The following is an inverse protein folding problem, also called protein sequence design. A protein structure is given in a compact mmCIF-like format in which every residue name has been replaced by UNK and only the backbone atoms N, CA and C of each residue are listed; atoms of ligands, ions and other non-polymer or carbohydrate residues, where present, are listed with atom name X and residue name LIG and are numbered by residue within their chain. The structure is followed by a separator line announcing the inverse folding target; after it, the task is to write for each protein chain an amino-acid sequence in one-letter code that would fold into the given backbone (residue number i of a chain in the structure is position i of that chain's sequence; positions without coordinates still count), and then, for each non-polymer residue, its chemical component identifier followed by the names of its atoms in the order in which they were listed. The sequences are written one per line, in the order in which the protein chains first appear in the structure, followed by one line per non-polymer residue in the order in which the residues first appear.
data_IF_790013327493
#
_entry.id   IF_790013327493
#
_cell.length_a   1.000
_cell.length_b   1.000
_cell.length_c   1.000
_cell.angle_alpha   90.00
_cell.angle_beta   90.00
_cell.angle_gamma   90.00
#
_symmetry.space_group_name_H-M   'P 1'
#
loop_
_entity.id
_entity.type
_entity.pdbx_description
1 polymer ?
#
# COMPACT_ATOMS: atom_id res chain seq x y z
N UNK A 1 9.90 5.06 4.43
CA UNK A 1 8.84 5.21 2.57
C UNK A 1 7.53 5.00 2.58
N UNK A 2 7.23 3.79 3.12
CA UNK A 2 5.79 3.02 3.13
C UNK A 2 5.14 4.66 3.71
N UNK A 3 5.44 5.60 4.33
CA UNK A 3 4.43 6.35 4.92
C UNK A 3 3.61 7.46 3.90
N UNK A 4 4.78 7.44 3.09
CA UNK A 4 4.55 8.52 1.87
C UNK A 4 3.44 7.62 0.93
N UNK A 5 3.60 6.52 0.70
CA UNK A 5 2.44 5.73 0.12
C UNK A 5 1.22 5.72 0.73
N UNK A 6 1.21 5.36 1.63
CA UNK A 6 0.12 6.05 3.05
C UNK A 6 -0.68 6.93 2.16
N UNK A 7 0.56 8.23 2.74
CA UNK A 7 -0.03 9.45 2.44
C UNK A 7 -0.59 9.81 1.20
N UNK A 8 -0.17 9.06 0.19
CA UNK A 8 -0.46 9.22 -1.19
C UNK A 8 -2.04 8.84 -2.02
N UNK A 9 -1.95 7.56 -1.11
CA UNK A 9 -3.56 6.72 -1.09
C UNK A 9 -4.86 7.54 -0.40
N UNK A 10 -4.05 8.15 0.93
CA UNK A 10 -5.16 8.81 1.27
C UNK A 10 -5.63 10.21 0.89
N UNK A 11 -4.88 10.76 0.31
CA UNK A 11 -5.11 12.01 -0.31
C UNK A 11 -6.11 11.82 -1.98
N UNK A 12 -5.82 10.60 -2.64
CA UNK A 12 -6.62 10.02 -3.58
C UNK A 12 -7.59 9.91 -2.97
N UNK A 13 -8.20 9.09 -2.14
CA UNK A 13 -9.36 8.64 -1.54
C UNK A 13 -10.28 9.75 -1.34
N UNK A 14 -9.48 11.06 -0.58
CA UNK A 14 -9.97 12.56 -0.55
C UNK A 14 -10.88 12.72 -1.15
N UNK A 15 -9.89 12.91 -2.63
CA UNK A 15 -10.45 13.32 -3.67
C UNK A 15 -11.02 12.25 -4.48
N UNK A 16 -11.46 11.23 -4.31
CA UNK A 16 -12.27 10.46 -4.83
C UNK A 16 -13.49 11.14 -4.18
N UNK A 17 -13.86 11.19 -3.06
CA UNK A 17 -15.12 11.52 -2.42
C UNK A 17 -15.45 12.76 -2.36
N UNK A 18 -14.31 14.09 -2.78
CA UNK A 18 -14.96 15.12 -3.26
C UNK A 18 -15.41 15.08 -4.58
N UNK A 19 -15.30 14.56 -5.47
CA UNK A 19 -15.65 14.31 -6.83
C UNK A 19 -17.20 13.85 -6.49
N UNK A 20 -17.27 12.31 -6.14
CA UNK A 20 -18.40 11.92 -5.45
C UNK A 20 -19.30 13.34 -4.92
N UNK A 21 -19.21 13.64 -3.99
CA UNK A 21 -19.30 14.56 -3.43
C UNK A 21 -20.56 15.86 -4.06
N UNK A 22 -19.49 16.13 -5.48
CA UNK A 22 -19.56 17.30 -6.72
C UNK A 22 -20.93 17.03 -7.44
N UNK A 23 -20.86 15.71 -7.65
CA UNK A 23 -21.24 15.13 -9.14
C UNK A 23 -22.54 14.11 -8.76
N UNK A 24 -22.39 13.29 -7.42
CA UNK A 24 -23.62 12.75 -6.98
C UNK A 24 -23.26 11.49 -7.99
N UNK A 25 -22.39 11.05 -8.76
CA UNK A 25 -22.17 10.04 -9.73
C UNK A 25 -20.88 9.43 -9.93
N UNK A 26 -21.20 8.45 -10.12
CA UNK A 26 -19.42 7.68 -10.52
C UNK A 26 -18.84 8.26 -12.01
N UNK A 27 -17.85 8.81 -11.80
CA UNK A 27 -17.48 9.80 -12.91
C UNK A 27 -15.96 8.88 -13.37
N UNK A 28 -15.84 9.26 -14.75
CA UNK A 28 -14.62 8.70 -15.65
C UNK A 28 -13.24 9.15 -14.61
N UNK A 29 -13.52 10.23 -13.70
CA UNK A 29 -12.42 11.01 -13.00
C UNK A 29 -12.19 9.92 -11.99
N UNK A 30 -13.49 9.53 -11.44
CA UNK A 30 -13.19 8.61 -10.28
C UNK A 30 -12.38 7.58 -11.08
N UNK A 31 -12.95 6.61 -11.81
CA UNK A 31 -12.35 5.65 -12.12
C UNK A 31 -11.17 5.61 -12.22
N UNK A 32 -10.46 6.50 -13.15
CA UNK A 32 -9.50 7.04 -12.92
C UNK A 32 -8.22 7.13 -11.66
N UNK A 33 -9.30 7.86 -10.20
CA UNK A 33 -8.85 7.66 -9.06
C UNK A 33 -8.82 6.58 -8.69
N UNK A 34 -9.53 5.80 -8.63
CA UNK A 34 -9.78 4.57 -8.42
C UNK A 34 -8.52 3.61 -8.67
N UNK A 35 -8.10 4.01 -9.92
CA UNK A 35 -7.32 2.81 -11.07
C UNK A 35 -5.83 3.36 -10.55
N UNK A 36 -5.55 4.90 -10.19
CA UNK A 36 -4.28 5.17 -9.11
C UNK A 36 -4.39 4.57 -7.68
N UNK A 37 -5.49 4.58 -6.77
CA UNK A 37 -5.40 4.16 -6.01
C UNK A 37 -5.25 2.42 -5.59
N UNK A 38 -5.50 1.57 -6.30
CA UNK A 38 -5.02 0.16 -6.39
C UNK A 38 -3.60 -0.05 -7.40
N UNK A 39 -3.13 0.93 -7.76
CA UNK A 39 -1.43 0.96 -8.07
C UNK A 39 -0.83 1.05 -6.74
N UNK A 40 -0.86 2.49 -6.03
CA UNK A 40 -0.44 2.46 -4.97
C UNK A 40 -0.57 1.63 -3.68
N UNK A 41 -1.94 0.87 -3.54
CA UNK A 41 -2.27 -0.26 -2.66
C UNK A 41 -0.85 -1.51 -2.91
N UNK A 42 -1.25 -1.59 -4.71
CA UNK A 42 -0.24 -2.71 -4.27
C UNK A 42 1.63 -2.01 -4.59
N UNK A 43 1.77 -0.90 -4.55
CA UNK A 43 3.00 -0.80 -4.29
C UNK A 43 3.37 -0.58 -2.65
N UNK A 44 2.00 -0.30 -2.02
CA UNK A 44 2.45 -0.82 -0.70
C UNK A 44 2.72 -2.43 0.09
N UNK A 45 1.76 -3.09 -0.46
CA UNK A 45 1.99 -4.36 -0.58
C UNK A 45 3.26 -5.18 -1.17
N UNK A 46 3.98 -4.37 -1.75
CA UNK A 46 5.04 -4.64 -2.28
C UNK A 46 6.43 -4.52 -1.58
N UNK A 47 6.14 -3.31 -0.53
CA UNK A 47 7.25 -2.63 0.09
C UNK A 47 7.10 -3.00 1.61
N UNK A 48 5.61 -3.96 1.84
CA UNK A 48 5.26 -4.48 3.43
C UNK A 48 6.15 -5.97 2.63
N UNK A 49 5.97 -6.39 1.62
CA UNK A 49 6.17 -7.97 1.35
C UNK A 49 7.68 -8.03 1.70
N UNK A 50 8.32 -6.44 1.22
CA UNK A 50 9.81 -6.34 1.22
C UNK A 50 10.43 -6.55 2.30
N UNK A 51 10.25 -5.74 3.36
CA UNK A 51 10.05 -5.62 4.61
C UNK A 51 9.49 -6.71 5.42
N UNK A 52 8.78 -7.62 5.53
CA UNK A 52 8.05 -9.01 5.83
C UNK A 52 9.58 -10.15 5.43
N UNK A 53 9.86 -10.00 4.24
CA UNK A 53 11.06 -10.99 3.65
C UNK A 53 12.22 -10.91 4.32
N UNK A 54 12.71 -9.45 4.71
CA UNK A 54 13.74 -9.52 5.63
C UNK A 54 13.91 -9.62 6.81
N UNK A 55 12.36 -9.41 7.46
CA UNK A 55 12.38 -10.18 8.85
C UNK A 55 12.65 -11.15 9.14
N UNK A 56 11.52 -12.32 8.44
CA UNK A 56 11.88 -13.33 8.55
C UNK A 56 12.98 -14.24 7.79
N UNK A 57 13.99 -13.54 6.87
CA UNK A 57 15.30 -14.19 6.86
C UNK A 57 16.15 -13.98 7.97
N UNK A 58 15.73 -13.21 8.58
CA UNK A 58 16.30 -12.50 9.88
C UNK A 58 16.40 -13.52 10.79
N UNK A 59 14.55 -13.99 10.71
CA UNK A 59 14.21 -14.66 12.28
C UNK A 59 14.69 -15.91 11.96
N UNK A 60 14.92 -16.81 10.41
CA UNK A 60 15.33 -17.72 10.11
C UNK A 60 16.71 -18.24 10.50
N UNK A 61 17.32 -17.28 9.93
CA UNK A 61 18.91 -17.68 10.28
C UNK A 61 19.31 -17.41 11.88
N UNK A 62 18.69 -16.72 12.74
CA UNK A 62 18.60 -16.35 14.25
C UNK A 62 17.49 -18.14 14.45
N UNK A 63 16.62 -18.54 14.70
CA UNK A 63 16.12 -20.22 14.76
C UNK A 63 17.53 -21.11 14.37
N UNK A 64 18.16 -21.31 13.82
CA UNK A 64 18.77 -21.89 12.73
C UNK A 64 20.32 -21.78 13.61
N UNK A 65 20.69 -20.56 14.08
CA UNK A 65 21.79 -20.50 14.79
C UNK A 65 21.15 -21.14 16.36
N UNK A 66 20.76 -20.79 17.08
CA UNK A 66 19.72 -21.65 18.01
C UNK A 66 19.64 -22.63 17.87
N UNK A 67 19.24 -23.47 16.93
CA UNK A 67 19.25 -25.01 16.43
C UNK A 67 20.51 -26.01 16.39
N UNK A 68 21.64 -24.76 16.00
CA UNK A 68 22.74 -25.43 16.07
C UNK A 68 23.74 -25.09 17.24
N UNK A 69 23.44 -24.26 18.35
CA UNK A 69 23.58 -24.67 19.34
C UNK A 69 23.14 -25.35 20.00
#
# INVERSE_FOLDING_TARGET
MVQYLYKQKRSLELRWQLEYEQSGKYTLDMVRIDDKIKEVITEIKLEENKIADRQNAIEQAAAQVSVAT
#
